data_IF_756755989249
#
_entry.id   IF_756755989249
#
_cell.length_a   1.000
_cell.length_b   1.000
_cell.length_c   1.000
_cell.angle_alpha   90.00
_cell.angle_beta   90.00
_cell.angle_gamma   90.00
#
_symmetry.space_group_name_H-M   'P 1'
#
loop_
_entity.id
_entity.type
_entity.pdbx_description
1 polymer ?
#
# COMPACT_ATOMS: atom_id res chain seq x y z
N UNK A 1 7.14 4.05 -4.40
CA UNK A 1 7.29 2.73 -3.44
C UNK A 1 8.61 1.71 -3.72
N UNK A 2 9.11 1.50 -2.28
CA UNK A 2 10.77 0.75 -2.80
C UNK A 2 10.41 -0.50 -3.13
N UNK A 3 10.87 -1.45 -3.58
CA UNK A 3 11.21 -2.82 -4.43
C UNK A 3 11.60 -3.35 -3.41
N UNK A 4 11.82 -3.10 -2.29
CA UNK A 4 12.43 -4.22 -0.93
C UNK A 4 12.32 -3.10 0.39
N UNK A 5 11.46 -3.79 1.08
CA UNK A 5 11.42 -3.24 2.83
C UNK A 5 12.27 -4.28 3.41
N UNK A 6 11.99 -3.93 4.58
CA UNK A 6 12.53 -4.97 6.05
C UNK A 6 11.33 -4.98 6.75
N UNK A 7 11.33 -5.67 7.51
CA UNK A 7 10.37 -5.55 9.02
C UNK A 7 10.56 -4.72 10.24
N UNK A 8 9.85 -3.61 10.54
CA UNK A 8 10.21 -2.43 11.40
C UNK A 8 10.23 -1.37 10.72
N UNK A 9 10.50 -1.56 9.16
CA UNK A 9 10.60 0.15 8.53
C UNK A 9 9.08 0.32 7.98
N UNK A 10 8.69 1.28 7.40
CA UNK A 10 8.20 2.63 6.85
C UNK A 10 8.12 2.73 5.21
N UNK A 11 7.15 1.92 4.37
CA UNK A 11 7.24 1.94 3.32
C UNK A 11 5.78 2.72 2.64
N UNK A 12 6.09 3.85 2.18
CA UNK A 12 5.68 4.36 1.78
C UNK A 12 5.19 4.38 0.37
N UNK A 13 3.65 3.84 0.23
CA UNK A 13 2.90 3.76 -1.03
C UNK A 13 2.50 5.35 -1.87
N UNK A 14 2.44 5.31 -2.89
CA UNK A 14 2.19 6.62 -3.50
C UNK A 14 1.74 6.47 -4.70
N UNK A 15 0.80 7.44 -5.36
CA UNK A 15 0.25 7.16 -6.62
C UNK A 15 0.21 9.20 -6.88
N UNK A 16 0.67 9.31 -8.50
CA UNK A 16 0.24 10.17 -8.76
C UNK A 16 -1.02 10.53 -10.02
N UNK A 17 -2.04 9.09 -9.61
CA UNK A 17 -3.21 9.62 -10.16
C UNK A 17 -4.09 10.27 -9.57
N UNK A 18 -4.95 11.00 -10.10
CA UNK A 18 -5.54 12.65 -10.41
C UNK A 18 -6.73 11.57 -10.02
N UNK A 19 -7.48 11.55 -9.40
CA UNK A 19 -9.55 10.84 -9.19
C UNK A 19 -9.80 11.90 -8.54
N UNK A 20 -11.14 12.50 -8.92
CA UNK A 20 -11.96 13.31 -8.37
C UNK A 20 -12.86 12.73 -7.58
N UNK A 21 -12.51 11.45 -7.50
CA UNK A 21 -13.28 10.57 -6.39
C UNK A 21 -13.52 11.35 -5.39
N UNK A 22 -14.92 10.94 -4.37
CA UNK A 22 -14.89 11.53 -3.09
C UNK A 22 -14.02 10.44 -2.05
N UNK A 23 -13.44 10.61 -1.57
CA UNK A 23 -12.60 9.63 -0.32
C UNK A 23 -13.94 8.95 0.13
N UNK A 24 -13.88 7.88 0.51
CA UNK A 24 -15.14 6.90 1.45
C UNK A 24 -14.77 7.75 2.97
N UNK A 25 -16.10 7.76 3.49
CA UNK A 25 -16.41 8.01 4.90
C UNK A 25 -15.65 7.81 5.40
N UNK A 26 -15.26 5.95 5.46
CA UNK A 26 -14.05 5.11 6.05
C UNK A 26 -12.12 5.61 5.47
N UNK A 27 -12.43 6.42 4.77
CA UNK A 27 -11.21 6.51 4.20
C UNK A 27 -10.79 5.35 2.95
N UNK A 28 -9.53 5.65 2.21
CA UNK A 28 -8.74 4.41 1.64
C UNK A 28 -8.48 3.69 2.60
N UNK A 29 -8.92 2.27 2.42
CA UNK A 29 -8.49 1.03 2.85
C UNK A 29 -6.87 0.67 2.11
N UNK A 30 -5.88 0.68 2.65
CA UNK A 30 -4.75 0.68 2.18
C UNK A 30 -3.78 -0.42 2.90
N UNK A 31 -3.43 -2.06 2.30
CA UNK A 31 -3.18 -2.73 3.10
C UNK A 31 -1.67 -3.25 2.21
N UNK A 32 -1.25 -4.08 3.01
CA UNK A 32 0.26 -4.60 2.71
C UNK A 32 0.31 -6.15 3.06
N UNK A 33 -0.39 -7.17 1.77
CA UNK A 33 -0.62 -8.55 2.16
C UNK A 33 0.33 -9.72 1.84
N UNK A 34 0.82 -10.39 2.16
CA UNK A 34 1.48 -11.57 1.78
C UNK A 34 0.41 -12.52 1.03
N UNK A 35 0.74 -12.96 -0.23
CA UNK A 35 -0.10 -13.47 -1.05
C UNK A 35 -0.07 -14.85 -0.59
N UNK A 36 -0.43 -15.16 -0.07
CA UNK A 36 -0.30 -16.86 0.84
C UNK A 36 -0.94 -17.14 1.40
N UNK A 37 -1.46 -18.74 1.37
CA UNK A 37 -2.64 -18.86 2.65
C UNK A 37 -2.23 -18.67 4.05
N UNK A 38 -3.14 -18.19 5.14
CA UNK A 38 -2.40 -17.86 6.50
C UNK A 38 -1.57 -16.32 6.29
N UNK A 39 -1.23 -15.79 5.25
CA UNK A 39 -0.45 -14.78 5.04
C UNK A 39 -0.97 -13.23 6.18
N UNK A 40 0.70 -12.73 5.89
CA UNK A 40 0.14 -12.31 6.89
C UNK A 40 -0.57 -10.39 6.45
N UNK A 41 -0.76 -9.62 6.99
CA UNK A 41 -1.93 -8.77 6.87
C UNK A 41 -1.98 -7.33 7.18
N UNK A 42 -1.35 -6.50 6.90
CA UNK A 42 -1.07 -4.87 7.46
C UNK A 42 -1.99 -3.89 6.69
N UNK A 43 -3.15 -3.17 7.03
CA UNK A 43 -3.74 -2.64 6.85
C UNK A 43 -3.74 -0.78 7.49
N UNK A 44 -3.87 0.29 6.54
CA UNK A 44 -3.90 1.52 7.24
C UNK A 44 -4.91 2.43 6.53
N UNK A 45 -5.71 3.12 7.04
CA UNK A 45 -6.51 4.20 6.15
C UNK A 45 -5.86 5.96 5.80
N UNK A 46 -6.39 6.12 4.65
CA UNK A 46 -5.94 7.55 4.37
C UNK A 46 -7.10 8.26 4.10
N UNK A 47 -7.58 9.28 4.74
CA UNK A 47 -8.22 9.90 4.38
C UNK A 47 -7.79 11.00 2.85
N UNK A 48 -7.06 11.01 2.71
CA UNK A 48 -6.72 12.00 1.68
C UNK A 48 -7.25 12.01 -0.01
N UNK A 49 -7.44 13.15 -0.60
CA UNK A 49 -7.47 12.76 -2.21
C UNK A 49 -6.60 12.23 -3.15
N UNK A 50 -7.03 12.07 -3.84
CA UNK A 50 -5.78 11.39 -5.33
C UNK A 50 -5.99 12.89 -6.08
N UNK A 51 -5.04 13.72 -5.86
CA UNK A 51 -5.06 15.08 -5.74
C UNK A 51 -3.55 15.00 -7.01
N UNK A 52 -3.06 14.23 -7.69
CA UNK A 52 -1.60 13.67 -7.97
C UNK A 52 -0.58 13.50 -7.22
N UNK A 53 -0.44 13.69 -5.81
CA UNK A 53 0.52 13.64 -5.05
C UNK A 53 0.29 12.89 -3.64
N UNK A 54 -0.60 12.50 -3.99
CA UNK A 54 -1.16 11.06 -2.86
C UNK A 54 -0.17 10.17 -2.26
N UNK A 55 0.14 10.10 -0.48
CA UNK A 55 0.78 9.04 -0.56
C UNK A 55 0.53 8.58 0.90
N UNK A 56 0.85 7.44 1.72
CA UNK A 56 0.14 6.77 2.97
C UNK A 56 1.77 5.91 3.25
N UNK A 57 2.41 6.56 4.44
CA UNK A 57 2.83 5.29 5.04
C UNK A 57 2.09 4.13 5.74
N UNK A 58 2.86 2.96 5.35
CA UNK A 58 2.73 2.14 6.72
C UNK A 58 4.24 1.48 7.08
N UNK A 59 3.50 1.69 8.68
CA UNK A 59 5.03 0.79 9.08
C UNK A 59 5.04 -0.72 8.72
N UNK A 60 5.41 -1.63 8.43
CA UNK A 60 5.99 -2.97 8.46
C UNK A 60 6.24 -3.46 9.76
N UNK A 61 5.03 -4.21 10.85
CA UNK A 61 5.46 -5.09 12.09
C UNK A 61 6.85 -5.62 11.89
N UNK A 62 7.52 -5.23 13.41
CA UNK A 62 9.19 -6.44 13.19
C UNK A 62 8.91 -7.38 12.88
N UNK A 63 7.93 -7.96 13.09
CA UNK A 63 7.91 -9.82 13.10
C UNK A 63 6.67 -10.12 11.61
N UNK A 64 6.95 -8.97 10.69
CA UNK A 64 6.34 -8.87 9.07
C UNK A 64 7.39 -10.30 8.52
N UNK A 65 6.68 -11.07 8.05
CA UNK A 65 7.46 -12.38 7.64
C UNK A 65 8.20 -12.26 6.23
N UNK A 66 9.22 -12.22 5.76
CA UNK A 66 9.91 -12.23 4.74
C UNK A 66 9.34 -13.16 3.25
N UNK A 67 9.31 -12.24 2.73
CA UNK A 67 8.57 -12.76 0.89
C UNK A 67 8.19 -11.92 0.02
N UNK A 68 7.71 -12.38 -0.95
CA UNK A 68 6.99 -11.23 -2.02
C UNK A 68 5.64 -10.91 -1.31
N UNK A 69 5.34 -9.68 -1.28
CA UNK A 69 4.07 -8.86 -0.58
C UNK A 69 3.28 -8.30 -1.57
N UNK A 70 2.33 -8.65 -2.05
CA UNK A 70 1.27 -7.28 -2.46
C UNK A 70 1.02 -6.01 -1.62
N UNK A 71 1.33 -4.86 -2.79
CA UNK A 71 0.54 -3.81 -1.59
C UNK A 71 -0.62 -3.09 -2.76
N UNK A 72 -2.15 -3.00 -1.82
CA UNK A 72 -2.80 -1.96 -2.43
C UNK A 72 -3.72 -1.81 -1.35
N UNK A 73 -4.69 -1.25 -2.62
CA UNK A 73 -6.42 -0.33 -2.04
C UNK A 73 -7.56 -1.21 -2.14
N UNK A 74 -7.81 -2.02 -0.86
CA UNK A 74 -8.96 -2.81 -0.57
C UNK A 74 -9.76 -2.46 -1.07
N UNK A 75 -10.44 -1.20 -0.80
CA UNK A 75 -11.88 -0.61 -1.02
C UNK A 75 -12.05 -0.15 -2.20
N UNK A 76 -10.90 -0.09 -3.43
CA UNK A 76 -10.64 1.01 -4.61
C UNK A 76 -12.28 0.36 -5.17
N UNK A 77 -13.29 1.15 -5.45
CA UNK A 77 -13.98 1.10 -6.33
C UNK A 77 -14.02 2.24 -7.56
N UNK A 78 -13.95 1.15 -8.79
CA UNK A 78 -13.28 1.80 -10.03
C UNK A 78 -14.87 2.68 -10.62
N UNK A 79 -16.11 2.08 -10.24
CA UNK A 79 -17.25 2.33 -10.55
C UNK A 79 -17.56 4.29 -10.43
N UNK A 80 -16.81 4.53 -10.02
CA UNK A 80 -16.55 6.38 -9.89
C UNK A 80 -15.61 7.02 -10.74
N UNK A 81 -14.93 6.16 -11.27
CA UNK A 81 -13.74 6.79 -11.78
C UNK A 81 -14.24 7.47 -13.26
N UNK A 82 -14.04 8.64 -13.27
CA UNK A 82 -14.45 9.65 -14.66
C UNK A 82 -13.42 9.09 -15.51
N UNK A 83 -14.13 9.18 -17.13
CA UNK A 83 -13.76 8.50 -18.10
C UNK A 83 -12.35 9.04 -19.00
N UNK A 84 -11.96 10.47 -18.55
CA UNK A 84 -10.77 11.10 -18.33
C UNK A 84 -9.46 11.24 -17.77
N UNK A 85 -10.30 10.37 -16.41
CA UNK A 85 -8.87 10.07 -15.13
C UNK A 85 -8.05 8.82 -15.12
N UNK A 86 -6.88 8.53 -14.87
CA UNK A 86 -6.40 7.31 -15.07
C UNK A 86 -6.60 6.73 -13.21
N UNK A 87 -7.59 5.58 -13.21
CA UNK A 87 -7.90 5.33 -12.08
C UNK A 87 -7.77 3.83 -11.84
N UNK A 88 -6.22 3.98 -12.13
CA UNK A 88 -5.73 2.33 -12.35
C UNK A 88 -5.61 2.58 -10.78
N UNK A 89 -5.86 1.43 -9.66
CA UNK A 89 -5.78 1.09 -8.77
C UNK A 89 -4.46 1.34 -7.88
N UNK A 90 -3.93 1.63 -7.04
CA UNK A 90 -2.91 1.77 -6.29
C UNK A 90 -2.53 0.06 -5.99
N UNK A 91 -1.22 0.00 -6.63
CA UNK A 91 -1.05 -1.66 -6.73
C UNK A 91 0.37 -1.85 -6.87
N UNK A 92 0.62 -2.65 -6.31
CA UNK A 92 2.54 -2.74 -6.54
C UNK A 92 2.88 -4.14 -5.65
N UNK A 93 4.36 -4.59 -6.22
CA UNK A 93 4.99 -5.49 -5.39
C UNK A 93 5.68 -5.27 -4.60
N UNK A 94 6.18 -5.35 -3.39
CA UNK A 94 7.28 -5.61 -2.82
C UNK A 94 8.22 -6.50 -2.19
N UNK A 95 9.04 -6.79 -2.51
CA UNK A 95 9.76 -8.29 -1.63
C UNK A 95 10.39 -7.70 0.06
N UNK A 96 9.79 -8.23 1.32
CA UNK A 96 9.77 -7.71 2.21
C UNK A 96 11.37 -9.15 2.40
N UNK A 97 12.79 -8.54 2.67
CA UNK A 97 13.89 -9.24 3.18
C UNK A 97 13.68 -9.48 5.05
N UNK A 98 14.32 -10.53 5.14
CA UNK A 98 15.20 -10.34 6.67
C UNK A 98 15.36 -9.11 7.28
N UNK A 99 15.35 -8.74 8.19
CA UNK A 99 16.06 -7.65 8.70
C UNK A 99 17.56 -8.14 8.87
N UNK A 100 18.51 -7.13 8.25
CA UNK A 100 19.97 -7.15 8.48
C UNK A 100 20.23 -7.58 9.74
N UNK A 101 21.16 -8.46 9.48
CA UNK A 101 21.75 -9.13 10.98
C UNK A 101 22.95 -8.46 11.18
N UNK A 102 22.98 -7.08 11.97
CA UNK A 102 23.84 -6.42 13.05
C UNK A 102 25.05 -7.30 12.73
N UNK A 103 26.08 -7.16 12.19
CA UNK A 103 27.36 -7.81 12.28
C UNK A 103 28.03 -6.89 13.26
N UNK A 104 28.76 -8.29 14.04
CA UNK A 104 29.68 -7.98 15.19
C UNK A 104 30.79 -6.87 15.35
#
# INVERSE_FOLDING_TARGET
MPATAHPGEIVTVSSKDVCRDRVPDAGWEVSVTQPIEGGRRVSVRSSDRFDGSWSVPITLPRDFPAGETAVGIDNWDYSFCDDTGSCAAVSGVLQVEAAPTPTP
#
